data_IF_109269267703
#
_entry.id   IF_109269267703
#
_cell.length_a   1.000
_cell.length_b   1.000
_cell.length_c   1.000
_cell.angle_alpha   90.00
_cell.angle_beta   90.00
_cell.angle_gamma   90.00
#
_symmetry.space_group_name_H-M   'P 1'
#
loop_
_entity.id
_entity.type
_entity.pdbx_description
1 polymer ?
#
# COMPACT_ATOMS: atom_id res chain seq x y z
N UNK A 1 21.44 -11.02 -41.07
CA UNK A 1 22.06 -12.12 -40.15
C UNK A 1 21.00 -11.83 -39.16
N UNK A 2 19.75 -12.35 -38.90
CA UNK A 2 18.60 -11.87 -37.80
C UNK A 2 18.97 -12.69 -36.68
N UNK A 3 19.36 -12.55 -35.66
CA UNK A 3 19.64 -12.98 -34.44
C UNK A 3 18.61 -13.70 -33.80
N UNK A 4 18.19 -15.28 -33.61
CA UNK A 4 17.35 -15.73 -32.67
C UNK A 4 17.32 -14.58 -31.67
N UNK A 5 15.54 -14.16 -31.51
CA UNK A 5 15.42 -13.85 -30.65
C UNK A 5 15.11 -14.99 -28.80
N UNK A 6 15.93 -15.25 -28.53
CA UNK A 6 16.00 -15.73 -26.91
C UNK A 6 14.85 -15.93 -26.25
N UNK A 7 14.15 -16.90 -26.18
CA UNK A 7 12.61 -17.06 -26.05
C UNK A 7 12.77 -16.05 -24.32
N UNK A 8 12.48 -15.39 -23.57
CA UNK A 8 12.02 -14.64 -22.74
C UNK A 8 12.11 -15.55 -21.58
N UNK A 9 12.82 -15.97 -20.56
CA UNK A 9 12.60 -16.73 -19.28
C UNK A 9 11.46 -16.48 -18.40
N UNK A 10 10.45 -17.30 -17.83
CA UNK A 10 9.50 -16.71 -17.23
C UNK A 10 9.82 -15.93 -15.89
N UNK A 11 9.12 -15.29 -15.13
CA UNK A 11 9.56 -14.67 -14.43
C UNK A 11 9.00 -15.66 -13.10
N UNK A 12 9.56 -14.81 -11.81
CA UNK A 12 9.14 -15.84 -10.35
C UNK A 12 7.75 -15.83 -10.53
N UNK A 13 6.98 -14.32 -10.65
CA UNK A 13 5.46 -14.68 -10.39
C UNK A 13 4.64 -15.25 -11.59
N UNK A 14 5.65 -15.35 -12.63
CA UNK A 14 5.02 -16.71 -13.42
C UNK A 14 4.87 -18.13 -13.34
N UNK A 15 6.11 -18.46 -12.88
CA UNK A 15 6.38 -19.79 -12.19
C UNK A 15 5.72 -19.76 -10.74
N UNK A 16 5.38 -18.94 -10.00
CA UNK A 16 4.16 -19.25 -9.05
C UNK A 16 3.08 -19.38 -9.38
N UNK A 17 2.42 -18.71 -10.25
CA UNK A 17 1.43 -19.03 -10.91
C UNK A 17 0.85 -19.87 -11.89
N UNK A 18 1.87 -20.86 -12.20
CA UNK A 18 1.76 -22.18 -12.89
C UNK A 18 1.78 -23.13 -11.45
N UNK A 19 2.48 -22.80 -11.02
CA UNK A 19 2.41 -24.04 -9.11
C UNK A 19 1.04 -23.68 -8.60
N UNK A 20 0.36 -22.37 -8.61
CA UNK A 20 -0.90 -22.12 -8.08
C UNK A 20 -2.33 -22.53 -9.03
N UNK A 21 -2.01 -23.23 -9.82
CA UNK A 21 -2.92 -23.43 -11.19
C UNK A 21 -3.60 -22.62 -11.33
N UNK A 22 -3.11 -21.33 -11.21
CA UNK A 22 -3.37 -19.76 -11.94
C UNK A 22 -3.41 -18.96 -13.44
N UNK A 23 -2.43 -20.12 -14.19
CA UNK A 23 -2.44 -20.00 -15.91
C UNK A 23 -3.34 -20.06 -17.14
N UNK A 24 -3.74 -20.21 -18.02
CA UNK A 24 -4.80 -20.16 -18.93
C UNK A 24 -3.68 -21.42 -19.89
N UNK A 25 -4.58 -22.19 -20.18
CA UNK A 25 -3.74 -23.55 -21.17
C UNK A 25 -2.90 -23.22 -21.96
N UNK A 26 -2.76 -22.40 -22.22
CA UNK A 26 -1.66 -21.78 -23.43
C UNK A 26 -0.41 -21.05 -22.45
N UNK A 27 -0.16 -20.36 -21.95
CA UNK A 27 0.72 -19.99 -21.02
C UNK A 27 1.62 -21.35 -20.19
N UNK A 28 0.40 -22.22 -19.43
CA UNK A 28 0.91 -23.19 -19.00
C UNK A 28 2.02 -24.13 -20.03
N UNK A 29 1.39 -24.23 -21.52
CA UNK A 29 2.37 -24.95 -22.02
C UNK A 29 3.39 -24.53 -22.59
N UNK A 30 3.74 -23.39 -22.31
CA UNK A 30 4.49 -22.42 -22.52
C UNK A 30 5.88 -22.73 -21.68
N UNK A 31 5.38 -22.36 -20.69
CA UNK A 31 6.20 -22.82 -19.30
C UNK A 31 6.60 -24.00 -19.32
N UNK A 32 5.74 -24.80 -19.45
CA UNK A 32 5.70 -26.65 -19.21
C UNK A 32 6.92 -26.80 -20.69
N UNK A 33 7.03 -26.44 -21.66
CA UNK A 33 7.99 -26.20 -22.43
C UNK A 33 9.17 -25.85 -21.98
N UNK A 34 9.58 -24.57 -21.27
CA UNK A 34 10.76 -23.82 -21.00
C UNK A 34 11.34 -24.50 -20.16
N UNK A 35 10.16 -25.31 -18.99
CA UNK A 35 11.12 -25.95 -18.11
C UNK A 35 11.70 -27.45 -18.50
N UNK A 36 10.91 -27.81 -19.54
CA UNK A 36 11.65 -29.71 -20.01
C UNK A 36 13.42 -28.63 -20.95
N UNK A 37 13.70 -27.72 -21.59
CA UNK A 37 14.55 -27.10 -22.17
C UNK A 37 15.19 -26.79 -20.87
N UNK A 38 15.55 -26.21 -20.06
CA UNK A 38 16.14 -25.43 -19.28
C UNK A 38 16.23 -26.41 -17.51
N UNK A 39 17.22 -26.96 -17.44
CA UNK A 39 17.31 -27.97 -16.12
C UNK A 39 17.59 -26.82 -15.02
N UNK A 40 17.84 -25.23 -14.98
CA UNK A 40 18.10 -24.62 -14.16
C UNK A 40 16.73 -23.86 -13.91
N UNK A 41 15.56 -23.54 -14.62
CA UNK A 41 13.94 -23.43 -14.58
C UNK A 41 13.61 -24.49 -13.81
N UNK A 42 13.49 -25.59 -14.29
CA UNK A 42 13.45 -26.90 -13.51
C UNK A 42 13.68 -26.65 -12.17
N UNK A 43 15.17 -26.60 -11.62
CA UNK A 43 15.77 -26.43 -9.91
C UNK A 43 14.48 -25.44 -9.58
N UNK A 44 14.46 -24.27 -10.03
CA UNK A 44 13.93 -22.81 -9.17
C UNK A 44 12.50 -23.37 -9.33
N UNK A 45 11.25 -23.80 -10.31
CA UNK A 45 9.93 -24.68 -9.97
C UNK A 45 10.27 -25.60 -8.92
N UNK A 46 11.25 -26.26 -8.74
CA UNK A 46 11.22 -27.30 -7.53
C UNK A 46 11.35 -26.27 -6.14
N UNK A 47 12.08 -25.36 -5.79
CA UNK A 47 12.13 -24.70 -5.24
C UNK A 47 11.94 -23.84 -4.35
N UNK A 48 10.88 -23.18 -5.45
CA UNK A 48 9.47 -22.63 -5.47
C UNK A 48 8.40 -23.64 -4.58
N UNK A 49 8.42 -24.27 -5.43
CA UNK A 49 7.36 -25.62 -4.69
C UNK A 49 7.53 -25.95 -3.65
N UNK A 50 8.55 -25.66 -2.78
CA UNK A 50 8.78 -26.00 -1.36
C UNK A 50 7.80 -25.09 -0.18
N UNK A 51 7.14 -24.29 -1.08
CA UNK A 51 6.59 -23.02 -0.09
C UNK A 51 4.92 -23.59 -0.69
N UNK A 52 4.77 -25.11 -1.05
CA UNK A 52 3.42 -25.56 -1.14
C UNK A 52 3.55 -26.95 0.12
N UNK A 53 4.00 -27.02 1.19
CA UNK A 53 4.43 -28.18 1.75
C UNK A 53 2.39 -28.00 2.15
N UNK A 54 2.62 -29.45 3.01
CA UNK A 54 1.64 -29.80 3.08
C UNK A 54 0.32 -29.14 4.89
N UNK A 55 0.88 -27.77 4.66
CA UNK A 55 0.83 -27.01 5.96
C UNK A 55 -0.94 -27.30 6.48
N UNK A 56 -1.72 -27.60 5.50
CA UNK A 56 -3.07 -28.26 5.73
C UNK A 56 -3.03 -29.42 6.53
N UNK A 57 -3.25 -30.17 5.92
CA UNK A 57 -2.73 -31.39 6.89
C UNK A 57 -2.05 -31.61 8.66
N UNK A 58 -1.36 -30.24 8.90
CA UNK A 58 -0.75 -29.78 9.94
C UNK A 58 -1.93 -29.87 10.56
N UNK A 59 -2.57 -29.04 10.51
CA UNK A 59 -3.88 -28.40 10.71
C UNK A 59 -5.13 -28.94 11.01
N UNK A 60 -5.26 -30.27 10.65
CA UNK A 60 -6.34 -31.17 10.17
C UNK A 60 -6.97 -31.53 11.62
N UNK A 61 -5.87 -31.73 12.87
CA UNK A 61 -6.19 -32.09 13.95
C UNK A 61 -7.32 -31.25 14.39
N UNK A 62 -7.11 -29.80 14.46
CA UNK A 62 -7.54 -28.62 14.58
C UNK A 62 -9.27 -28.37 14.41
N UNK A 63 -9.44 -29.13 13.29
CA UNK A 63 -10.99 -29.09 12.31
C UNK A 63 -11.94 -29.72 13.34
N UNK A 64 -11.70 -30.69 14.06
CA UNK A 64 -12.64 -31.31 14.99
C UNK A 64 -13.13 -30.41 16.28
N UNK A 65 -11.96 -29.45 15.93
CA UNK A 65 -12.37 -28.62 17.51
C UNK A 65 -12.83 -27.43 17.10
N UNK A 66 -13.06 -27.07 15.89
CA UNK A 66 -13.81 -25.81 15.46
C UNK A 66 -15.20 -25.85 15.70
N UNK A 67 -16.02 -24.84 16.42
CA UNK A 67 -17.16 -24.35 16.34
C UNK A 67 -17.94 -24.21 15.44
N UNK A 68 -18.21 -25.79 14.47
CA UNK A 68 -18.68 -25.66 13.05
C UNK A 68 -20.22 -25.64 13.57
N UNK A 69 -20.96 -25.74 14.37
CA UNK A 69 -22.70 -26.01 14.30
C UNK A 69 -23.03 -24.06 14.75
N UNK A 70 -22.11 -23.74 15.27
CA UNK A 70 -22.01 -22.15 15.62
C UNK A 70 -21.80 -21.04 13.91
N UNK A 71 -20.41 -21.62 13.53
CA UNK A 71 -20.51 -20.72 12.09
C UNK A 71 -21.27 -21.43 10.95
N UNK A 72 -22.09 -22.73 10.92
CA UNK A 72 -23.17 -22.84 10.35
C UNK A 72 -24.65 -22.18 10.39
N UNK A 73 -24.78 -22.08 11.42
CA UNK A 73 -25.83 -21.32 12.24
C UNK A 73 -25.78 -19.72 12.00
N UNK A 74 -24.17 -18.77 11.47
CA UNK A 74 -24.31 -17.82 11.30
C UNK A 74 -24.03 -17.95 9.94
N UNK A 75 -23.96 -18.67 9.13
CA UNK A 75 -23.82 -19.01 8.02
C UNK A 75 -25.44 -18.99 6.89
N UNK A 76 -26.31 -19.57 8.20
CA UNK A 76 -27.83 -20.19 7.94
C UNK A 76 -28.84 -18.82 7.87
N UNK A 77 -28.18 -17.65 8.88
CA UNK A 77 -28.98 -16.23 9.30
C UNK A 77 -28.47 -15.02 7.45
N UNK A 78 -27.58 -15.77 7.15
CA UNK A 78 -27.34 -14.60 6.23
C UNK A 78 -28.39 -14.64 5.11
N UNK A 79 -28.86 -13.46 4.38
CA UNK A 79 -29.80 -13.28 3.47
C UNK A 79 -29.30 -14.13 2.14
N UNK A 80 -29.99 -15.45 1.56
CA UNK A 80 -29.91 -16.27 0.73
C UNK A 80 -30.38 -14.86 -0.68
N UNK A 81 -29.14 -14.63 -1.77
CA UNK A 81 -29.16 -14.46 -2.85
C UNK A 81 -30.72 -14.55 -3.60
N UNK A 82 -31.67 -13.44 -3.95
CA UNK A 82 -32.81 -13.94 -4.16
C UNK A 82 -32.48 -14.11 -5.57
N UNK A 83 -33.19 -15.22 -6.72
CA UNK A 83 -32.97 -15.51 -7.90
C UNK A 83 -33.72 -13.93 -8.24
N UNK A 84 -32.67 -13.83 -9.62
CA UNK A 84 -32.93 -12.65 -10.38
C UNK A 84 -34.57 -12.53 -10.93
N UNK A 85 -35.73 -11.77 -10.41
CA UNK A 85 -36.94 -12.50 -11.20
C UNK A 85 -36.99 -11.69 -12.53
N UNK A 86 -36.10 -12.49 -13.81
CA UNK A 86 -35.99 -11.86 -15.30
C UNK A 86 -37.27 -11.32 -15.86
N UNK A 87 -37.88 -10.68 -15.89
CA UNK A 87 -39.47 -10.31 -17.05
C UNK A 87 -38.09 -9.61 -17.98
N UNK A 88 -38.72 -10.71 -19.38
CA UNK A 88 -38.39 -10.45 -20.38
C UNK A 88 -38.99 -8.86 -20.89
N UNK A 89 -40.20 -8.05 -20.12
CA UNK A 89 -40.57 -6.97 -20.70
C UNK A 89 -39.74 -5.75 -20.66
N UNK A 90 -38.50 -6.05 -19.06
CA UNK A 90 -37.92 -4.78 -19.24
C UNK A 90 -36.53 -4.17 -19.98
N UNK A 91 -35.68 -5.64 -20.65
CA UNK A 91 -34.81 -4.96 -21.38
C UNK A 91 -35.16 -4.15 -22.67
N UNK A 92 -36.67 -3.70 -22.86
CA UNK A 92 -36.14 -3.31 -23.96
C UNK A 92 -37.12 -1.89 -24.02
N UNK A 93 -36.99 -1.21 -22.48
CA UNK A 93 -36.77 0.43 -22.32
C UNK A 93 -35.63 0.35 -21.44
N UNK A 94 -34.96 -0.33 -21.13
CA UNK A 94 -33.43 -0.08 -20.54
C UNK A 94 -32.16 0.41 -21.72
N UNK A 95 -32.71 0.09 -22.87
CA UNK A 95 -31.64 0.21 -24.18
C UNK A 95 -31.01 1.39 -24.18
N UNK A 96 -32.03 2.61 -24.36
CA UNK A 96 -32.10 4.15 -24.30
C UNK A 96 -31.21 4.41 -23.35
N UNK A 97 -31.42 4.37 -22.18
CA UNK A 97 -30.84 4.76 -20.89
C UNK A 97 -29.69 4.46 -20.20
N UNK A 98 -29.25 3.10 -20.61
CA UNK A 98 -28.03 2.91 -20.61
C UNK A 98 -26.65 3.57 -20.67
N UNK A 99 -26.91 4.13 -22.00
CA UNK A 99 -25.72 4.97 -22.76
C UNK A 99 -25.57 6.58 -22.04
N UNK A 100 -26.39 6.70 -21.38
CA UNK A 100 -26.11 7.74 -20.57
C UNK A 100 -25.96 7.71 -19.43
N UNK A 101 -26.33 6.50 -18.83
CA UNK A 101 -26.09 6.05 -16.95
C UNK A 101 -25.00 5.63 -17.01
N UNK A 102 -23.75 5.14 -18.18
CA UNK A 102 -22.93 3.81 -18.25
C UNK A 102 -21.76 4.90 -18.08
N UNK A 103 -21.82 5.87 -18.93
CA UNK A 103 -20.34 6.79 -18.80
C UNK A 103 -20.78 8.14 -17.73
N UNK A 104 -21.54 7.95 -16.68
CA UNK A 104 -22.11 9.10 -15.03
C UNK A 104 -21.40 7.72 -14.21
N UNK A 105 -22.06 6.60 -14.61
CA UNK A 105 -21.51 5.50 -13.61
C UNK A 105 -19.80 5.39 -13.90
N UNK A 106 -19.31 4.83 -14.59
CA UNK A 106 -17.96 4.64 -15.35
C UNK A 106 -17.05 6.36 -14.47
N UNK A 107 -17.59 7.04 -14.89
CA UNK A 107 -17.33 8.30 -14.59
C UNK A 107 -16.68 8.61 -12.71
N UNK A 108 -18.18 8.28 -11.87
CA UNK A 108 -18.46 8.15 -10.71
C UNK A 108 -17.82 6.83 -9.87
N UNK A 109 -18.10 5.81 -10.39
CA UNK A 109 -16.57 5.03 -10.19
C UNK A 109 -15.32 5.00 -10.34
N UNK A 110 -14.78 5.29 -11.84
CA UNK A 110 -13.31 5.65 -11.29
C UNK A 110 -13.16 6.84 -10.49
N UNK A 111 -13.56 8.00 -10.29
CA UNK A 111 -13.53 9.02 -9.35
C UNK A 111 -13.53 8.25 -7.94
N UNK A 112 -14.56 6.97 -7.53
CA UNK A 112 -14.39 6.45 -6.22
C UNK A 112 -12.93 5.44 -6.29
N UNK A 113 -12.99 4.75 -7.15
CA UNK A 113 -11.31 3.91 -7.26
C UNK A 113 -10.43 4.84 -7.20
N UNK A 114 -10.65 6.14 -8.27
CA UNK A 114 -9.21 6.45 -7.94
C UNK A 114 -9.39 6.99 -6.23
N UNK A 115 -10.29 7.64 -5.28
CA UNK A 115 -10.49 8.57 -4.61
C UNK A 115 -10.01 7.22 -3.31
N UNK A 116 -10.39 6.04 -3.72
CA UNK A 116 -10.09 4.89 -2.60
C UNK A 116 -8.32 4.69 -3.06
N UNK A 117 -7.88 4.53 -4.48
CA UNK A 117 -6.28 5.12 -3.95
C UNK A 117 -5.74 6.12 -3.63
N UNK A 118 -6.33 7.00 -3.74
CA UNK A 118 -5.82 8.40 -2.93
C UNK A 118 -5.86 8.44 -1.46
N UNK A 119 -6.33 7.78 -0.79
CA UNK A 119 -6.52 7.65 0.73
C UNK A 119 -5.89 6.15 1.19
N UNK A 120 -4.90 5.64 -0.04
CA UNK A 120 -5.07 4.28 0.55
C UNK A 120 -3.23 4.40 1.33
N UNK A 121 -2.42 5.33 0.77
CA UNK A 121 -1.23 5.22 0.87
C UNK A 121 -1.30 6.33 2.41
N UNK A 122 -1.86 7.04 3.06
CA UNK A 122 -1.93 7.68 4.20
C UNK A 122 -2.44 5.91 5.16
N UNK A 123 -3.29 5.31 4.67
CA UNK A 123 -3.76 4.00 5.44
C UNK A 123 -2.48 2.86 5.70
N UNK A 124 -1.80 3.04 4.73
CA UNK A 124 -0.76 2.18 4.46
C UNK A 124 0.65 2.31 5.23
N UNK A 125 0.83 3.98 5.80
CA UNK A 125 1.65 4.48 6.40
C UNK A 125 1.48 4.22 7.77
N UNK A 126 0.35 5.01 7.72
CA UNK A 126 -0.35 4.26 9.66
C UNK A 126 -0.65 3.08 10.13
N UNK A 127 -0.45 2.13 9.04
CA UNK A 127 -0.32 0.64 9.29
C UNK A 127 1.11 0.42 9.79
N UNK A 128 2.06 0.88 8.96
CA UNK A 128 3.47 0.47 8.75
C UNK A 128 3.65 0.97 10.09
N UNK A 129 3.28 2.65 10.60
CA UNK A 129 3.62 3.78 11.86
C UNK A 129 3.40 2.84 12.93
N UNK A 130 2.18 1.87 13.36
CA UNK A 130 1.72 1.25 14.35
C UNK A 130 2.71 0.13 14.94
N UNK A 131 3.24 -0.45 14.04
CA UNK A 131 4.22 -1.27 13.95
C UNK A 131 5.52 -0.40 14.94
N UNK A 132 5.83 0.84 15.18
CA UNK A 132 7.09 1.34 15.52
C UNK A 132 6.51 2.01 17.34
N UNK A 133 7.83 1.38 17.75
CA UNK A 133 7.79 1.30 19.27
C UNK A 133 8.68 2.41 19.49
N UNK A 134 9.40 3.27 20.51
CA UNK A 134 10.36 4.05 21.11
C UNK A 134 10.99 3.11 20.49
N UNK A 135 11.99 1.77 21.51
CA UNK A 135 12.88 0.97 20.81
C UNK A 135 13.33 1.23 19.64
N UNK A 136 12.67 0.65 18.78
CA UNK A 136 12.64 1.04 17.41
C UNK A 136 13.79 1.84 16.71
N UNK A 137 14.04 3.29 17.62
CA UNK A 137 14.06 4.52 17.07
C UNK A 137 15.65 4.67 17.83
N UNK A 138 15.14 4.52 19.12
CA UNK A 138 16.47 4.75 20.31
C UNK A 138 18.07 4.60 19.69
N UNK A 139 17.93 3.91 19.49
CA UNK A 139 19.20 3.16 18.88
C UNK A 139 20.04 3.64 17.44
N UNK A 140 18.89 4.31 16.71
CA UNK A 140 19.63 4.87 15.40
C UNK A 140 20.22 6.04 15.74
N UNK A 141 21.50 6.46 14.82
CA UNK A 141 22.56 6.98 14.87
C UNK A 141 21.53 8.50 14.29
N UNK A 142 22.03 9.74 15.55
CA UNK A 142 21.18 11.04 15.07
C UNK A 142 22.27 11.97 14.94
N UNK A 143 23.54 11.20 13.42
CA UNK A 143 24.15 12.53 13.34
C UNK A 143 23.88 13.29 11.99
N UNK A 144 24.41 14.48 12.17
CA UNK A 144 23.96 15.31 10.87
C UNK A 144 24.12 15.25 9.21
N UNK A 145 25.26 14.49 9.34
CA UNK A 145 25.86 13.98 8.07
C UNK A 145 25.40 12.93 7.42
N UNK A 146 24.37 11.88 8.57
CA UNK A 146 23.64 10.36 8.39
C UNK A 146 22.41 11.36 7.89
N UNK A 147 21.67 12.23 8.44
CA UNK A 147 20.46 13.02 8.08
C UNK A 147 20.39 13.51 6.66
N UNK A 148 21.54 14.23 6.73
CA UNK A 148 21.89 15.32 5.37
C UNK A 148 21.84 14.61 4.01
N UNK A 149 22.74 13.06 4.47
CA UNK A 149 23.04 11.80 3.35
C UNK A 149 21.50 11.15 2.74
N UNK A 150 20.48 10.70 3.80
CA UNK A 150 19.55 10.21 3.75
C UNK A 150 18.34 11.50 3.15
N UNK A 151 18.59 12.62 3.41
CA UNK A 151 17.68 13.68 3.01
C UNK A 151 17.67 13.65 1.35
N UNK A 152 19.33 14.06 0.84
CA UNK A 152 19.53 14.11 -0.57
C UNK A 152 18.84 13.21 -1.54
N UNK A 153 18.63 11.38 -0.73
CA UNK A 153 18.37 10.68 -1.41
C UNK A 153 16.82 11.07 -1.72
N UNK A 154 15.87 11.66 -0.71
CA UNK A 154 14.21 12.17 -0.75
C UNK A 154 14.36 12.77 -1.55
N UNK A 155 14.98 14.03 -1.69
CA UNK A 155 15.15 15.30 -2.52
C UNK A 155 15.42 14.36 -4.47
N UNK A 156 16.03 14.21 -4.48
CA UNK A 156 16.52 13.50 -5.60
C UNK A 156 15.25 12.51 -6.22
N UNK A 157 14.56 11.89 -5.46
CA UNK A 157 13.56 11.08 -5.75
C UNK A 157 12.28 11.55 -5.87
N UNK A 158 12.57 12.64 -5.07
CA UNK A 158 10.70 13.54 -5.06
C UNK A 158 10.53 14.97 -5.42
N UNK A 159 11.94 15.11 -5.78
CA UNK A 159 11.82 16.45 -6.60
C UNK A 159 12.03 17.40 -5.43
N UNK A 160 12.29 17.35 -4.21
CA UNK A 160 11.83 18.11 -2.82
C UNK A 160 13.58 18.90 -2.88
N UNK A 161 13.48 19.61 -1.63
CA UNK A 161 14.46 20.65 -0.87
C UNK A 161 14.92 20.20 0.64
N UNK A 162 15.08 19.13 1.07
CA UNK A 162 14.72 19.43 2.12
C UNK A 162 16.47 19.52 3.18
N UNK A 163 16.34 20.21 4.15
CA UNK A 163 17.71 20.39 5.06
C UNK A 163 17.33 19.81 6.80
N UNK A 164 17.90 19.35 7.52
CA UNK A 164 17.77 19.35 8.60
C UNK A 164 17.23 20.46 9.78
N UNK A 165 17.36 21.30 9.10
CA UNK A 165 16.78 22.58 10.08
C UNK A 165 15.81 22.95 9.34
N UNK A 166 14.99 22.51 8.36
CA UNK A 166 13.77 23.03 8.26
C UNK A 166 13.04 21.88 8.73
N UNK A 167 13.29 20.66 8.86
CA UNK A 167 12.66 19.55 9.67
C UNK A 167 12.46 19.32 10.99
N UNK A 168 13.40 20.14 11.64
CA UNK A 168 13.66 20.14 13.09
C UNK A 168 12.35 20.76 13.96
N UNK A 169 12.11 19.78 14.79
CA UNK A 169 11.11 20.50 16.00
C UNK A 169 11.25 20.17 17.20
N UNK A 170 10.54 21.24 18.06
CA UNK A 170 11.21 21.62 19.39
C UNK A 170 10.94 20.31 20.28
N UNK A 171 12.14 19.65 20.56
CA UNK A 171 11.98 18.72 21.93
C UNK A 171 12.28 17.46 21.41
N UNK A 172 11.98 17.34 19.61
CA UNK A 172 11.71 16.04 18.76
C UNK A 172 12.88 15.85 18.19
N UNK A 173 13.21 14.36 18.39
CA UNK A 173 14.32 13.83 17.97
C UNK A 173 14.28 13.18 15.78
N UNK A 174 14.69 13.72 15.07
CA UNK A 174 14.47 13.25 13.30
C UNK A 174 15.26 12.36 14.07
N UNK A 175 15.18 11.10 13.52
CA UNK A 175 15.85 10.13 13.73
C UNK A 175 16.34 8.94 12.49
N UNK A 176 15.40 9.48 11.51
CA UNK A 176 15.69 8.60 10.29
C UNK A 176 14.90 9.50 9.39
N UNK A 177 15.52 9.46 7.94
CA UNK A 177 14.79 9.69 6.34
C UNK A 177 15.15 8.94 6.11
N UNK A 178 13.98 8.13 5.10
CA UNK A 178 14.10 6.83 4.38
C UNK A 178 12.76 7.03 2.91
N UNK A 179 13.15 5.92 1.73
CA UNK A 179 11.97 6.22 1.00
C UNK A 179 11.13 5.13 1.08
N UNK A 180 10.12 4.37 0.75
CA UNK A 180 9.39 3.35 1.17
C UNK A 180 8.77 3.02 -0.51
N UNK A 181 8.54 2.41 -0.53
CA UNK A 181 6.88 2.46 -1.87
C UNK A 181 6.57 1.70 -1.95
N UNK A 182 5.33 2.10 -2.61
CA UNK A 182 3.85 1.21 -2.25
C UNK A 182 3.45 1.37 -3.88
N UNK A 183 2.80 0.28 -4.55
CA UNK A 183 2.17 0.27 -5.51
C UNK A 183 2.98 0.81 -6.90
N UNK A 184 4.36 0.80 -6.72
CA UNK A 184 5.68 1.84 -7.79
C UNK A 184 5.18 3.43 -7.13
N UNK A 185 4.61 3.68 -6.59
CA UNK A 185 4.65 5.28 -5.46
C UNK A 185 5.32 5.64 -4.76
N UNK A 186 6.47 6.11 -4.98
CA UNK A 186 7.40 6.69 -4.16
C UNK A 186 7.22 7.35 -2.40
N UNK A 187 7.40 7.24 -1.15
CA UNK A 187 6.78 7.81 -0.25
C UNK A 187 8.18 7.88 0.87
N UNK A 188 8.62 9.03 0.92
CA UNK A 188 9.45 9.41 1.52
C UNK A 188 8.87 9.48 3.00
N UNK A 189 9.21 9.10 3.93
CA UNK A 189 9.21 8.99 5.66
C UNK A 189 10.38 9.43 6.41
N UNK A 190 10.01 10.40 7.06
CA UNK A 190 10.39 11.05 7.81
C UNK A 190 10.08 11.04 9.22
N UNK A 191 11.12 10.22 10.04
CA UNK A 191 10.81 9.71 11.28
C UNK A 191 11.61 10.37 12.59
N UNK A 192 11.01 10.54 13.83
CA UNK A 192 10.74 11.47 14.70
C UNK A 192 10.57 10.51 15.53
N UNK A 193 11.27 10.54 17.25
CA UNK A 193 11.03 10.10 18.41
C UNK A 193 10.70 11.79 19.38
N UNK A 194 9.85 11.78 19.55
CA UNK A 194 9.02 12.47 20.56
C UNK A 194 8.96 11.52 22.12
N UNK A 195 9.98 12.50 23.17
CA UNK A 195 10.04 11.84 24.43
C UNK A 195 8.79 11.56 25.34
N UNK A 196 7.81 12.79 24.79
CA UNK A 196 6.29 12.33 25.64
C UNK A 196 5.81 11.60 25.44
N UNK A 197 5.56 11.40 23.45
CA UNK A 197 4.66 10.75 23.05
C UNK A 197 4.75 9.40 21.73
N UNK A 198 6.09 9.50 21.51
CA UNK A 198 7.08 8.31 21.22
C UNK A 198 7.14 8.48 19.65
N UNK A 199 7.06 7.26 19.11
CA UNK A 199 7.21 7.69 17.83
C UNK A 199 6.12 8.60 16.83
N UNK A 200 7.04 9.29 15.74
CA UNK A 200 6.22 10.08 14.98
C UNK A 200 6.69 9.93 13.61
N UNK A 201 5.82 10.84 12.14
CA UNK A 201 6.45 10.75 10.97
C UNK A 201 6.05 11.56 10.34
N UNK A 202 6.71 11.91 9.34
CA UNK A 202 5.99 13.05 8.35
C UNK A 202 6.76 12.44 6.94
N UNK A 203 5.57 11.91 6.37
CA UNK A 203 5.39 11.64 5.36
C UNK A 203 5.09 12.63 4.00
N UNK A 204 5.73 12.19 3.09
CA UNK A 204 5.80 12.80 1.88
C UNK A 204 5.21 12.22 0.29
N UNK A 205 4.34 12.16 -0.25
CA UNK A 205 4.69 11.72 -1.77
C UNK A 205 4.54 12.80 -3.10
N UNK A 206 4.32 11.94 -3.82
CA UNK A 206 4.36 13.13 -5.40
C UNK A 206 2.88 13.04 -5.45
N UNK A 207 2.03 14.23 -5.92
CA UNK A 207 0.32 14.34 -6.12
C UNK A 207 0.00 14.90 -6.98
N UNK A 208 -0.59 14.94 -8.07
CA UNK A 208 -1.33 15.75 -9.14
C UNK A 208 -2.36 16.39 -8.93
N UNK A 209 -2.96 15.82 -7.59
CA UNK A 209 -4.41 16.65 -7.26
C UNK A 209 -4.54 18.08 -6.87
N UNK A 210 -3.80 18.59 -7.19
CA UNK A 210 -3.69 19.95 -6.64
C UNK A 210 -3.15 20.35 -5.23
N UNK A 211 -3.67 21.78 -4.94
CA UNK A 211 -3.65 21.99 -3.14
C UNK A 211 -4.70 21.36 -2.68
N UNK A 212 -4.28 21.21 -0.91
CA UNK A 212 -5.46 20.88 -0.22
C UNK A 212 -5.21 21.76 1.11
N UNK A 213 -6.17 22.00 1.65
CA UNK A 213 -5.63 22.68 3.15
C UNK A 213 -5.83 21.73 3.91
N UNK A 214 -5.27 21.54 5.20
CA UNK A 214 -4.90 20.85 6.25
C UNK A 214 -6.50 20.49 6.45
N UNK A 215 -6.35 18.46 6.78
CA UNK A 215 -7.51 18.12 7.09
C UNK A 215 -7.15 17.37 8.26
N UNK A 216 -7.92 16.62 8.48
CA UNK A 216 -7.34 15.49 10.00
C UNK A 216 -7.83 14.18 10.05
N UNK A 217 -7.62 13.31 10.71
CA UNK A 217 -8.27 11.85 10.58
C UNK A 217 -7.94 11.20 12.00
N UNK A 218 -8.01 10.13 12.31
CA UNK A 218 -7.29 9.45 13.34
C UNK A 218 -7.38 8.01 12.98
N UNK A 219 -6.10 6.98 12.83
CA UNK A 219 -6.06 5.46 12.50
C UNK A 219 -4.79 5.06 13.48
N UNK A 220 -5.48 3.64 13.92
CA UNK A 220 -5.01 3.21 14.68
C UNK A 220 -4.00 3.46 16.11
N UNK A 221 -5.06 4.27 16.75
CA UNK A 221 -4.96 5.32 17.44
C UNK A 221 -3.81 6.13 18.18
N UNK A 222 -4.04 6.38 16.18
CA UNK A 222 -2.53 7.87 16.37
C UNK A 222 -3.19 9.04 15.29
N UNK A 223 -3.20 10.61 15.94
CA UNK A 223 -3.65 11.15 15.11
C UNK A 223 -2.81 11.80 13.86
N UNK A 224 -3.35 12.17 13.10
CA UNK A 224 -3.05 12.47 11.28
C UNK A 224 -3.30 13.84 11.36
N UNK A 225 -2.58 14.35 10.81
CA UNK A 225 -2.71 15.39 10.25
C UNK A 225 -2.22 15.62 8.62
N UNK A 226 -2.80 16.18 7.29
CA UNK A 226 -2.63 16.26 6.34
C UNK A 226 -3.02 17.28 5.50
N UNK A 227 -2.36 17.37 4.54
CA UNK A 227 -2.42 18.73 3.13
C UNK A 227 -1.66 18.07 2.05
N UNK A 228 -2.15 18.98 1.15
CA UNK A 228 -1.08 19.03 -0.15
C UNK A 228 -0.80 20.35 -0.66
N UNK A 229 0.35 20.55 -1.50
CA UNK A 229 0.72 21.38 -2.35
C UNK A 229 0.35 21.24 -3.88
N UNK A 230 0.65 22.00 -4.80
CA UNK A 230 0.28 21.61 -6.27
C UNK A 230 1.17 20.28 -6.93
N UNK A 231 2.60 19.94 -6.23
CA UNK A 231 3.41 18.39 -6.68
C UNK A 231 2.98 17.80 -5.62
N UNK A 232 2.64 18.13 -3.94
CA UNK A 232 3.19 16.75 -3.20
C UNK A 232 2.01 16.87 -2.28
N UNK A 233 1.52 15.54 -1.41
CA UNK A 233 0.85 15.06 -0.41
C UNK A 233 1.44 14.73 0.79
N UNK A 234 1.25 15.70 1.87
CA UNK A 234 2.14 15.64 3.21
C UNK A 234 0.95 15.01 4.26
N UNK A 235 1.69 14.11 5.19
CA UNK A 235 1.00 13.79 5.96
C UNK A 235 2.15 13.89 7.26
N UNK A 236 1.42 14.32 8.63
CA UNK A 236 2.15 14.14 10.01
C UNK A 236 1.43 13.32 10.39
N UNK A 237 2.06 12.28 11.14
CA UNK A 237 1.36 10.83 12.19
C UNK A 237 2.27 10.71 13.28
N UNK A 238 1.53 10.74 13.81
CA UNK A 238 1.72 10.49 15.54
C UNK A 238 0.88 10.14 16.84
N UNK A 239 1.21 9.92 17.97
CA UNK A 239 0.43 9.74 19.48
C UNK A 239 -0.09 10.88 19.55
N UNK A 240 0.93 12.10 19.51
CA UNK A 240 0.88 13.47 19.88
C UNK A 240 -0.62 14.12 20.03
N UNK A 241 -1.11 14.79 21.16
CA UNK A 241 -2.91 15.63 21.00
C UNK A 241 -2.46 16.16 19.50
N UNK A 242 -3.91 16.06 19.12
CA UNK A 242 -4.22 16.84 17.98
C UNK A 242 -4.14 18.27 17.63
N UNK A 243 -4.06 18.79 18.62
CA UNK A 243 -3.82 20.32 18.67
C UNK A 243 -2.56 20.27 18.60
N UNK A 244 -1.70 19.93 19.29
CA UNK A 244 0.26 19.67 19.18
C UNK A 244 0.52 19.52 17.62
N UNK A 245 0.15 18.38 17.51
CA UNK A 245 0.33 17.96 15.57
C UNK A 245 -0.10 18.79 14.90
N UNK A 246 -1.13 19.43 14.95
CA UNK A 246 -1.62 20.56 13.95
C UNK A 246 -0.91 21.87 14.11
N UNK A 247 -0.25 22.29 15.25
CA UNK A 247 0.79 23.02 15.21
C UNK A 247 1.68 22.57 14.20
N UNK A 248 2.77 21.72 15.46
CA UNK A 248 3.57 20.87 14.54
C UNK A 248 3.81 20.95 12.91
N UNK A 249 2.50 20.43 11.87
CA UNK A 249 2.45 20.51 10.73
C UNK A 249 2.37 22.10 10.07
N UNK A 250 1.50 22.77 10.83
CA UNK A 250 1.38 24.63 10.34
C UNK A 250 3.00 24.56 10.25
N UNK A 251 4.12 24.52 11.55
CA UNK A 251 5.15 25.01 11.51
C UNK A 251 6.40 24.27 10.20
N UNK A 252 5.97 23.30 10.08
CA UNK A 252 6.95 22.41 9.03
C UNK A 252 6.16 23.13 8.07
N UNK A 253 4.75 22.94 7.27
CA UNK A 253 4.39 23.51 6.06
C UNK A 253 5.07 24.65 5.76
N UNK A 254 4.95 25.86 6.89
CA UNK A 254 5.47 26.90 6.93
C UNK A 254 7.19 27.19 6.20
N UNK A 255 7.50 26.60 6.59
CA UNK A 255 9.00 26.22 6.38
C UNK A 255 9.88 25.35 5.20
N UNK A 256 8.76 24.58 4.83
CA UNK A 256 8.97 23.61 3.37
C UNK A 256 8.26 24.05 2.29
N UNK A 257 7.70 25.68 2.64
CA UNK A 257 7.03 26.02 1.15
C UNK A 257 8.10 27.56 0.97
N UNK A 258 9.48 27.68 1.57
CA UNK A 258 9.97 28.81 2.03
C UNK A 258 11.69 28.45 1.20
#
# INVERSE_FOLDING_TARGET
MTEPLRPKLPSDEQLVAYLDDQLDSEQRNSIDAAISDDPALSLRVQWLARSSLPFKAAYDELLPQAPMERLNAMLDTLPSPAPPARSRRWFLTAAAGLVVSGVLADRLFLGWQMSRKKSNWRGLVADYMSLYVPQTLEHLPNDDATQRAQLRTIDARLGLTLAPAKLALPRIQLKRAQILEYDGVPIAQITYLDPAHGPMALCVTRSNNGSQAFAQERRHNMNVVYWADTEHAWMLIGHNPMAELQDMAKALRNRLST
#
